data_IF_331345509416
#
_entry.id   IF_331345509416
#
_cell.length_a   1.000
_cell.length_b   1.000
_cell.length_c   1.000
_cell.angle_alpha   90.00
_cell.angle_beta   90.00
_cell.angle_gamma   90.00
#
_symmetry.space_group_name_H-M   'P 1'
#
loop_
_entity.id
_entity.type
_entity.pdbx_description
1 polymer ?
#
# COMPACT_ATOMS: atom_id res chain seq x y z
N UNK A 1 -5.97 21.92 8.78
CA UNK A 1 -5.72 22.02 7.23
C UNK A 1 -5.92 21.48 6.14
N UNK A 2 -6.62 21.88 5.30
CA UNK A 2 -7.11 21.40 3.76
C UNK A 2 -6.26 21.19 3.48
N UNK A 3 -5.77 20.02 3.14
CA UNK A 3 -4.30 19.43 2.19
C UNK A 3 -3.81 19.91 0.99
N UNK A 4 -5.46 20.70 0.16
CA UNK A 4 -5.74 20.99 -1.25
C UNK A 4 -4.99 22.59 -1.74
N UNK A 5 -5.41 23.48 0.02
CA UNK A 5 -4.95 24.89 -0.39
C UNK A 5 -3.46 24.81 0.05
N UNK A 6 -2.34 23.84 0.94
CA UNK A 6 -1.47 23.67 0.79
C UNK A 6 -0.30 23.45 -0.56
N UNK A 7 -0.94 22.59 -1.42
CA UNK A 7 -0.68 22.11 -2.45
C UNK A 7 -0.62 22.62 -3.93
N UNK A 8 -1.76 23.97 -4.32
CA UNK A 8 -1.73 24.12 -5.37
C UNK A 8 -0.45 25.49 -5.50
N UNK A 9 0.17 26.31 -4.46
CA UNK A 9 1.55 26.59 -4.48
C UNK A 9 2.44 25.82 -5.48
N UNK A 10 2.80 24.43 -5.18
CA UNK A 10 3.88 23.30 -5.47
C UNK A 10 3.06 23.49 -6.95
N UNK A 11 2.07 22.88 -7.08
CA UNK A 11 1.42 22.36 -8.31
C UNK A 11 1.87 23.69 -9.39
N UNK A 12 1.19 24.91 -9.10
CA UNK A 12 1.80 25.88 -10.08
C UNK A 12 3.08 26.52 -10.35
N UNK A 13 4.38 25.64 -9.22
CA UNK A 13 5.68 25.51 -9.74
C UNK A 13 6.10 24.81 -11.16
N UNK A 14 5.37 23.85 -11.43
CA UNK A 14 5.29 22.86 -12.21
C UNK A 14 5.86 23.00 -13.76
N UNK A 15 6.45 22.47 -14.21
CA UNK A 15 5.85 22.86 -15.84
C UNK A 15 5.15 22.12 -16.23
N UNK A 16 4.54 22.31 -17.64
CA UNK A 16 3.53 21.83 -17.98
C UNK A 16 3.54 19.81 -18.36
N UNK A 17 4.39 19.33 -18.41
CA UNK A 17 5.22 18.23 -18.48
C UNK A 17 5.27 17.41 -16.98
N UNK A 18 5.84 18.32 -16.11
CA UNK A 18 5.65 17.71 -15.05
C UNK A 18 4.42 17.70 -14.80
N UNK A 19 3.18 18.66 -14.64
CA UNK A 19 1.94 18.48 -14.39
C UNK A 19 0.94 17.17 -15.41
N UNK A 20 1.37 17.21 -15.87
CA UNK A 20 0.87 16.10 -16.60
C UNK A 20 1.07 14.65 -16.22
N UNK A 21 2.43 14.67 -15.84
CA UNK A 21 3.00 13.37 -15.28
C UNK A 21 2.24 12.99 -13.86
N UNK A 22 2.37 14.25 -13.11
CA UNK A 22 1.55 14.49 -11.81
C UNK A 22 -0.11 13.87 -11.91
N UNK A 23 -0.85 14.23 -13.12
CA UNK A 23 -1.74 14.47 -12.82
C UNK A 23 -2.56 12.68 -13.82
N UNK A 24 -1.25 11.99 -14.59
CA UNK A 24 -1.09 10.66 -14.97
C UNK A 24 -1.27 9.64 -13.48
N UNK A 25 -0.47 10.22 -12.90
CA UNK A 25 -0.09 9.29 -11.38
C UNK A 25 -0.81 9.33 -10.37
N UNK A 26 -1.40 11.01 -10.24
CA UNK A 26 -3.12 10.68 -9.30
C UNK A 26 -4.16 10.07 -10.51
N UNK A 27 -4.25 10.04 -11.15
CA UNK A 27 -5.44 9.16 -11.79
C UNK A 27 -5.16 7.62 -11.39
N UNK A 28 -4.00 7.39 -12.05
CA UNK A 28 -3.78 5.64 -11.92
C UNK A 28 -4.17 5.53 -9.93
N UNK A 29 -3.33 6.00 -9.13
CA UNK A 29 -3.79 5.89 -7.84
C UNK A 29 -5.12 6.04 -7.81
N UNK A 30 -5.76 7.31 -7.90
CA UNK A 30 -7.46 7.30 -7.76
C UNK A 30 -8.29 5.78 -8.18
N UNK A 31 -7.93 5.88 -9.39
CA UNK A 31 -8.17 3.99 -9.92
C UNK A 31 -7.97 3.12 -9.04
N UNK A 32 -6.85 3.00 -8.30
CA UNK A 32 -6.53 1.84 -7.30
C UNK A 32 -7.28 2.04 -6.28
N UNK A 33 -7.27 3.19 -5.90
CA UNK A 33 -7.91 3.32 -4.37
C UNK A 33 -9.64 2.75 -4.40
N UNK A 34 -10.22 3.35 -5.70
CA UNK A 34 -11.74 3.03 -5.89
C UNK A 34 -12.44 1.19 -5.90
N UNK A 35 -10.99 0.50 -6.20
CA UNK A 35 -10.94 -0.98 -6.18
C UNK A 35 -10.23 -2.11 -5.61
N UNK A 36 -9.81 -0.69 -4.29
CA UNK A 36 -9.28 -1.13 -2.94
C UNK A 36 -10.35 -2.23 -2.24
N UNK A 37 -10.19 -3.58 -1.77
CA UNK A 37 -11.29 -4.02 -0.73
C UNK A 37 -11.31 -3.51 0.46
N UNK A 38 -9.97 -2.76 1.06
CA UNK A 38 -10.19 -2.64 2.23
C UNK A 38 -9.46 -1.10 1.93
N UNK A 39 -10.84 -0.17 2.18
CA UNK A 39 -10.88 1.41 1.86
C UNK A 39 -10.33 2.01 3.41
N UNK A 40 -9.86 1.41 4.23
CA UNK A 40 -8.71 1.98 5.17
C UNK A 40 -7.88 1.21 5.47
N UNK A 41 -7.29 0.83 4.65
CA UNK A 41 -6.13 0.23 4.54
C UNK A 41 -5.34 1.13 3.75
N UNK A 42 -4.31 1.77 3.98
CA UNK A 42 -2.95 2.61 2.86
C UNK A 42 -2.94 1.45 1.66
N UNK A 43 -2.99 2.57 0.30
CA UNK A 43 -2.71 1.84 -1.00
C UNK A 43 -1.39 1.21 -0.65
N UNK A 44 -1.88 0.14 -1.37
CA UNK A 44 -0.82 -1.58 -1.14
C UNK A 44 -0.40 -1.89 -0.34
N UNK A 45 -1.36 -1.59 1.38
CA UNK A 45 -0.43 -2.34 2.14
C UNK A 45 -1.12 -3.94 2.28
N UNK A 46 -1.69 -4.45 1.71
CA UNK A 46 -2.20 -5.84 1.46
C UNK A 46 -0.69 -6.64 0.62
N UNK A 47 -0.73 -5.85 -0.47
CA UNK A 47 0.21 -6.53 -1.30
C UNK A 47 1.66 -6.10 -0.72
N UNK A 48 2.17 -5.54 0.26
CA UNK A 48 3.32 -5.01 0.92
C UNK A 48 3.46 -6.28 1.87
N UNK A 49 2.37 -5.94 2.47
CA UNK A 49 2.24 -6.83 4.24
C UNK A 49 2.44 -8.79 3.44
N UNK A 50 0.91 -8.73 2.83
CA UNK A 50 0.53 -10.49 2.70
C UNK A 50 0.87 -10.85 0.89
N UNK A 51 0.82 -9.62 0.10
CA UNK A 51 1.01 -10.19 -1.41
C UNK A 51 2.65 -11.28 -1.23
N UNK A 52 2.29 -12.60 -1.70
CA UNK A 52 3.73 -13.20 -2.29
C UNK A 52 3.89 -12.37 -3.22
N UNK A 53 5.39 -12.24 -3.12
CA UNK A 53 6.43 -11.61 -4.20
C UNK A 53 7.02 -13.13 -4.65
N UNK A 54 7.00 -12.76 -6.05
CA UNK A 54 7.49 -13.84 -7.22
C UNK A 54 8.61 -14.96 -7.08
N UNK A 55 9.46 -14.45 -5.59
CA UNK A 55 10.45 -15.42 -4.55
C UNK A 55 9.84 -15.73 -3.50
N UNK A 56 8.61 -15.71 -3.22
CA UNK A 56 8.23 -16.25 -2.13
C UNK A 56 7.82 -17.85 -1.45
N UNK A 57 8.50 -18.24 -0.69
CA UNK A 57 8.03 -19.99 -1.14
C UNK A 57 6.44 -20.33 -1.21
N UNK A 58 6.11 -21.19 -2.25
CA UNK A 58 4.77 -21.38 -2.76
C UNK A 58 4.30 -22.13 -1.39
N UNK A 59 5.37 -23.12 -0.58
CA UNK A 59 4.57 -24.23 0.35
C UNK A 59 5.07 -23.03 1.70
N UNK A 60 4.35 -24.11 3.22
CA UNK A 60 5.15 -23.35 3.84
C UNK A 60 5.91 -24.09 4.63
N UNK A 61 6.67 -23.68 5.39
CA UNK A 61 7.82 -24.28 5.90
C UNK A 61 6.81 -25.24 6.75
N UNK A 62 7.51 -26.71 7.22
CA UNK A 62 7.10 -27.42 8.03
C UNK A 62 6.91 -26.74 9.64
N UNK A 63 5.21 -26.51 10.34
CA UNK A 63 5.61 -26.01 11.63
C UNK A 63 6.26 -26.70 12.54
N UNK A 64 7.12 -26.18 12.96
CA UNK A 64 8.14 -26.65 14.06
C UNK A 64 7.16 -27.03 15.26
N UNK A 65 7.46 -28.38 15.79
CA UNK A 65 6.72 -28.76 17.79
C UNK A 65 6.75 -27.29 18.59
N UNK A 66 5.83 -26.79 18.64
CA UNK A 66 5.66 -25.83 19.53
C UNK A 66 5.68 -26.54 21.36
N UNK A 67 6.62 -25.65 21.80
CA UNK A 67 6.41 -25.59 23.57
C UNK A 67 5.31 -25.28 23.84
N UNK A 68 4.84 -26.58 24.18
CA UNK A 68 3.28 -26.81 24.96
C UNK A 68 4.20 -26.56 26.42
N UNK A 69 3.64 -25.00 26.98
CA UNK A 69 3.60 -24.84 28.68
C UNK A 69 2.61 -25.96 29.36
N UNK A 70 3.29 -26.67 29.64
CA UNK A 70 2.71 -27.81 30.89
C UNK A 70 1.86 -26.78 31.93
N UNK A 71 0.47 -27.20 32.25
CA UNK A 71 -0.30 -26.55 32.86
C UNK A 71 0.08 -26.77 34.50
N UNK A 72 0.53 -25.86 35.23
CA UNK A 72 1.37 -26.13 36.74
C UNK A 72 -0.15 -26.10 37.59
N UNK A 73 0.06 -27.55 37.69
CA UNK A 73 -1.17 -27.82 38.84
C UNK A 73 -0.38 -27.28 40.52
#
# INVERSE_FOLDING_TARGET
>A
MRVAEDLLPLVDKLNKREKLRLMQFLASNLALAEVSPHPDWPLHYFDQTFGALRHDPIERPEQDAFEVREEII
#
